data_IF_995950609529
#
_entry.id   IF_995950609529
#
_cell.length_a   1.000
_cell.length_b   1.000
_cell.length_c   1.000
_cell.angle_alpha   90.00
_cell.angle_beta   90.00
_cell.angle_gamma   90.00
#
_symmetry.space_group_name_H-M   'P 1'
#
loop_
_entity.id
_entity.type
_entity.pdbx_description
1 polymer ?
#
# COMPACT_ATOMS: atom_id res chain seq x y z
N UNK A 1 -9.01 -81.77 7.63
CA UNK A 1 -8.26 -80.79 7.43
C UNK A 1 -8.83 -79.67 8.62
N UNK A 2 -8.36 -79.19 9.36
CA UNK A 2 -8.15 -78.22 10.45
C UNK A 2 -9.52 -77.70 10.56
N UNK A 3 -9.60 -78.11 12.43
CA UNK A 3 -9.62 -77.04 13.52
C UNK A 3 -10.54 -75.63 13.23
N UNK A 4 -11.57 -75.38 13.91
CA UNK A 4 -11.87 -75.22 15.38
C UNK A 4 -11.65 -73.63 15.96
N UNK A 5 -12.90 -73.45 16.72
CA UNK A 5 -12.57 -72.20 17.35
C UNK A 5 -13.13 -70.89 17.29
N UNK A 6 -14.16 -70.32 17.30
CA UNK A 6 -15.13 -69.84 18.57
C UNK A 6 -15.08 -68.38 18.59
N UNK A 7 -15.91 -67.14 18.09
CA UNK A 7 -16.33 -66.04 18.54
C UNK A 7 -15.95 -65.06 20.11
N UNK A 8 -15.04 -64.14 19.93
CA UNK A 8 -15.00 -63.56 21.35
C UNK A 8 -15.29 -62.21 20.53
N UNK A 9 -16.35 -61.56 21.22
CA UNK A 9 -16.76 -59.88 20.91
C UNK A 9 -15.41 -59.10 22.01
N UNK A 10 -15.10 -58.08 21.59
CA UNK A 10 -14.22 -57.06 21.96
C UNK A 10 -14.61 -55.78 21.52
N UNK A 11 -15.66 -54.97 22.09
CA UNK A 11 -15.55 -53.42 21.36
C UNK A 11 -14.09 -52.76 21.58
N UNK A 12 -13.92 -52.30 21.15
CA UNK A 12 -12.66 -50.84 21.29
C UNK A 12 -13.12 -50.33 19.92
N UNK A 13 -14.27 -49.14 19.67
CA UNK A 13 -13.87 -48.28 18.47
C UNK A 13 -13.18 -47.24 18.57
N UNK A 14 -12.13 -46.89 18.19
CA UNK A 14 -11.31 -46.22 17.39
C UNK A 14 -11.32 -44.09 17.60
N UNK A 15 -10.02 -43.86 18.13
CA UNK A 15 -10.11 -42.84 18.88
C UNK A 15 -9.83 -42.38 16.92
N UNK A 16 -10.65 -41.14 16.62
CA UNK A 16 -10.24 -39.84 16.00
C UNK A 16 -9.40 -38.92 16.36
N UNK A 17 -7.93 -39.08 16.10
CA UNK A 17 -8.15 -37.72 15.67
C UNK A 17 -8.69 -36.81 14.98
N UNK A 18 -9.11 -35.44 15.91
CA UNK A 18 -9.45 -34.14 15.15
C UNK A 18 -7.88 -33.40 15.57
N UNK A 19 -7.06 -32.95 14.37
CA UNK A 19 -6.51 -32.37 14.30
C UNK A 19 -7.59 -30.96 14.67
N UNK A 20 -7.14 -29.99 15.55
CA UNK A 20 -8.24 -28.70 15.51
C UNK A 20 -6.69 -27.44 14.93
N UNK A 21 -7.05 -27.86 13.89
CA UNK A 21 -6.04 -26.69 12.68
C UNK A 21 -7.02 -25.21 12.72
N UNK A 22 -7.01 -24.38 13.47
CA UNK A 22 -8.27 -23.20 13.88
C UNK A 22 -7.34 -22.62 12.80
N UNK A 23 -7.38 -22.68 11.68
CA UNK A 23 -6.90 -21.62 10.47
C UNK A 23 -8.18 -21.24 9.96
N UNK A 24 -8.25 -19.88 10.12
CA UNK A 24 -9.26 -18.95 10.01
C UNK A 24 -9.38 -18.28 8.64
N UNK A 25 -9.89 -19.48 7.72
CA UNK A 25 -10.82 -19.44 6.37
C UNK A 25 -11.39 -18.09 6.64
N UNK A 26 -11.31 -16.87 6.23
CA UNK A 26 -11.39 -16.14 5.64
C UNK A 26 -11.15 -14.71 5.93
N UNK A 27 -11.05 -13.68 4.99
CA UNK A 27 -10.09 -12.00 4.15
C UNK A 27 -8.65 -12.57 3.52
N UNK A 28 -7.71 -11.96 2.86
CA UNK A 28 -7.75 -10.67 2.87
C UNK A 28 -7.03 -9.90 1.54
N UNK A 29 -7.63 -8.86 1.22
CA UNK A 29 -7.04 -7.83 0.46
C UNK A 29 -5.64 -7.33 0.88
N UNK A 30 -5.58 -7.14 1.54
CA UNK A 30 -4.79 -6.62 2.76
C UNK A 30 -3.67 -7.95 3.44
N UNK A 31 -2.40 -7.44 3.32
CA UNK A 31 -1.48 -8.21 3.75
C UNK A 31 -0.31 -6.91 4.44
N UNK A 32 -0.27 -7.27 5.96
CA UNK A 32 0.73 -6.25 6.65
C UNK A 32 2.10 -6.57 7.83
N UNK A 33 2.91 -6.61 7.81
CA UNK A 33 3.76 -7.01 8.18
C UNK A 33 5.13 -5.61 8.87
N UNK A 34 5.60 -5.98 9.65
CA UNK A 34 7.03 -4.77 10.17
C UNK A 34 8.41 -4.77 9.20
N UNK A 35 8.37 -6.17 8.62
CA UNK A 35 9.65 -5.90 8.09
C UNK A 35 9.19 -5.64 6.80
N UNK A 36 10.18 -5.28 5.52
CA UNK A 36 10.42 -4.78 4.35
C UNK A 36 9.83 -6.47 3.51
N UNK A 37 10.39 -7.22 3.90
CA UNK A 37 10.20 -8.23 3.36
C UNK A 37 8.34 -8.68 3.37
N UNK A 38 7.27 -8.27 3.74
CA UNK A 38 5.74 -8.32 3.69
C UNK A 38 5.56 -7.65 1.83
N UNK A 39 6.34 -6.39 1.38
CA UNK A 39 6.36 -6.13 0.32
C UNK A 39 6.16 -7.17 -1.17
N UNK A 40 6.69 -8.27 -0.44
CA UNK A 40 6.67 -9.59 -1.51
C UNK A 40 5.25 -10.80 -1.64
N UNK A 41 4.74 -10.32 -1.22
CA UNK A 41 3.56 -10.84 -0.53
C UNK A 41 2.72 -10.17 -1.83
N UNK A 42 3.06 -9.04 -2.10
CA UNK A 42 2.13 -7.62 -3.98
C UNK A 42 1.65 -9.38 -4.59
N UNK A 43 2.48 -10.16 -4.80
CA UNK A 43 2.25 -11.38 -5.63
C UNK A 43 1.32 -11.99 -5.05
N UNK A 44 0.88 -12.00 -4.14
CA UNK A 44 -0.41 -13.46 -3.63
C UNK A 44 -1.61 -12.77 -4.53
N UNK A 45 -2.39 -13.71 -5.18
CA UNK A 45 -3.29 -13.38 -6.33
C UNK A 45 -4.46 -12.58 -5.47
N UNK A 46 -4.88 -13.08 -4.25
CA UNK A 46 -6.29 -12.33 -3.44
C UNK A 46 -5.91 -11.17 -2.79
N UNK A 47 -4.35 -10.68 -3.06
CA UNK A 47 -3.99 -9.49 -2.58
C UNK A 47 -4.31 -8.37 -2.98
N UNK A 48 -4.82 -6.76 -2.30
CA UNK A 48 -4.88 -5.85 -3.74
C UNK A 48 -3.71 -4.76 -3.02
N UNK A 49 -3.27 -4.86 -1.59
CA UNK A 49 -2.78 -3.83 -0.88
C UNK A 49 -1.80 -4.62 0.25
N UNK A 50 -0.19 -4.36 -0.21
CA UNK A 50 0.41 -4.47 1.20
C UNK A 50 1.11 -3.51 1.79
N UNK A 51 1.40 -3.71 3.25
CA UNK A 51 1.65 -2.64 4.02
C UNK A 51 2.79 -2.97 4.60
N UNK A 52 4.31 -2.62 4.37
CA UNK A 52 4.97 -2.17 5.59
C UNK A 52 5.06 -0.95 6.59
N UNK A 53 4.59 -1.60 7.22
CA UNK A 53 4.75 -0.55 8.59
C UNK A 53 6.30 -0.86 9.02
N UNK A 54 6.42 0.90 9.12
CA UNK A 54 7.70 1.34 9.71
C UNK A 54 7.35 2.23 10.55
N UNK A 55 7.97 2.62 11.20
CA UNK A 55 8.56 4.26 12.31
C UNK A 55 9.88 4.82 11.34
N UNK A 56 9.30 6.14 11.37
CA UNK A 56 10.15 6.80 10.79
C UNK A 56 11.09 7.24 12.00
N UNK A 57 12.81 7.12 11.77
CA UNK A 57 13.44 7.22 12.37
C UNK A 57 13.65 8.97 12.68
N UNK A 58 14.46 9.36 13.86
CA UNK A 58 14.33 10.78 14.03
C UNK A 58 15.28 11.33 13.12
N UNK A 59 16.44 10.57 12.56
CA UNK A 59 17.03 11.48 11.16
C UNK A 59 15.89 12.23 10.13
N UNK A 60 15.11 11.18 9.74
CA UNK A 60 14.11 11.13 8.76
C UNK A 60 12.84 12.24 9.09
N UNK A 61 13.08 12.07 10.48
CA UNK A 61 11.74 13.47 10.94
C UNK A 61 11.94 14.63 10.73
N UNK A 62 13.42 14.62 11.34
CA UNK A 62 13.84 16.27 10.90
C UNK A 62 14.18 16.82 9.79
N UNK A 63 14.44 15.87 8.61
CA UNK A 63 14.37 16.27 7.66
C UNK A 63 13.27 16.17 6.44
N UNK A 64 11.85 15.88 6.73
CA UNK A 64 10.96 16.13 6.53
C UNK A 64 10.60 17.55 7.06
N UNK A 65 10.34 17.50 8.59
CA UNK A 65 10.03 18.82 9.36
C UNK A 65 10.93 20.36 8.50
N UNK A 66 11.98 19.67 8.02
CA UNK A 66 12.83 20.73 7.08
C UNK A 66 12.10 21.58 6.23
N UNK A 67 12.21 20.25 5.75
CA UNK A 67 11.44 20.34 4.19
C UNK A 67 10.39 20.85 4.07
N UNK A 68 9.15 20.68 4.84
CA UNK A 68 8.11 21.33 4.97
C UNK A 68 8.22 22.71 5.71
N UNK A 69 8.99 23.33 6.69
CA UNK A 69 9.55 24.55 6.56
C UNK A 69 9.99 25.78 6.07
N UNK A 70 10.62 24.98 4.88
CA UNK A 70 11.99 25.66 3.80
C UNK A 70 11.22 25.52 2.10
N UNK A 71 10.07 24.14 2.23
CA UNK A 71 10.09 24.43 0.58
C UNK A 71 8.69 24.07 0.74
N UNK A 72 7.46 24.71 0.98
CA UNK A 72 6.10 24.79 1.58
C UNK A 72 4.92 23.96 -0.33
N UNK A 73 5.53 24.34 -1.13
CA UNK A 73 5.29 24.15 -2.16
C UNK A 73 5.92 23.26 -3.57
N UNK A 74 6.54 22.38 -2.87
CA UNK A 74 7.74 21.73 -3.47
C UNK A 74 6.53 20.60 -4.45
N UNK A 75 7.26 20.44 -5.67
CA UNK A 75 6.73 19.01 -6.30
C UNK A 75 7.74 18.44 -7.00
N UNK A 76 7.98 17.69 -7.21
CA UNK A 76 9.48 16.78 -8.16
C UNK A 76 8.78 15.54 -8.45
N UNK A 77 8.58 15.61 -9.87
CA UNK A 77 8.11 14.65 -10.64
C UNK A 77 9.48 14.70 -11.44
N UNK A 78 10.31 13.16 -11.51
CA UNK A 78 11.40 12.93 -12.27
C UNK A 78 11.05 11.38 -12.79
N UNK A 79 11.90 10.88 -13.43
CA UNK A 79 12.42 9.51 -13.72
C UNK A 79 13.70 9.44 -13.32
N UNK A 80 13.94 8.14 -12.66
CA UNK A 80 15.02 8.17 -11.58
C UNK A 80 15.02 6.32 -11.98
N UNK A 81 16.61 5.97 -11.76
CA UNK A 81 16.88 4.77 -11.46
C UNK A 81 17.41 4.16 -10.60
N UNK A 82 17.79 3.01 -9.68
CA UNK A 82 18.45 2.60 -8.53
C UNK A 82 19.68 3.21 -8.78
N UNK A 83 20.87 4.12 -9.58
CA UNK A 83 22.07 4.01 -9.61
C UNK A 83 21.94 5.46 -9.17
N UNK A 84 20.89 5.85 -10.04
CA UNK A 84 20.98 7.56 -10.17
C UNK A 84 20.41 8.25 -9.43
N UNK A 85 19.36 7.85 -8.56
CA UNK A 85 18.40 8.87 -7.72
C UNK A 85 18.79 9.43 -6.54
N UNK A 86 20.49 8.88 -6.16
CA UNK A 86 20.95 9.81 -4.99
C UNK A 86 21.64 11.48 -5.84
N UNK A 87 21.86 10.89 -6.60
CA UNK A 87 22.47 12.43 -7.65
C UNK A 87 21.52 13.40 -8.03
N UNK A 88 20.50 12.46 -8.44
CA UNK A 88 19.23 13.43 -9.07
C UNK A 88 18.53 13.91 -8.00
N UNK A 89 18.21 13.72 -7.00
CA UNK A 89 17.51 13.42 -5.96
C UNK A 89 18.44 15.21 -5.34
N UNK A 90 19.87 14.86 -5.15
CA UNK A 90 21.00 15.83 -4.20
C UNK A 90 21.23 17.49 -4.89
N UNK A 91 20.73 16.94 -6.34
CA UNK A 91 20.56 18.25 -7.22
C UNK A 91 19.20 19.64 -6.83
N UNK A 92 17.81 18.75 -6.51
CA UNK A 92 17.03 19.18 -5.98
C UNK A 92 16.88 20.18 -4.91
N UNK A 93 18.34 20.12 -4.06
CA UNK A 93 18.04 20.38 -2.64
C UNK A 93 19.31 21.55 -2.18
N UNK A 94 19.09 21.84 -1.35
CA UNK A 94 20.41 22.25 -0.75
C UNK A 94 21.17 20.98 0.08
N UNK A 95 22.78 21.02 0.07
CA UNK A 95 22.91 19.95 0.89
C UNK A 95 23.15 20.33 2.25
N UNK A 96 22.25 19.18 2.58
CA UNK A 96 22.46 19.48 4.36
C UNK A 96 22.31 18.07 4.96
N UNK A 97 23.27 17.37 5.76
CA UNK A 97 22.81 16.01 6.12
C UNK A 97 21.23 15.80 6.82
N UNK A 98 20.22 16.82 7.34
CA UNK A 98 19.25 15.92 7.19
C UNK A 98 18.48 15.65 5.45
N UNK A 99 19.12 16.76 5.08
CA UNK A 99 17.77 16.73 3.56
C UNK A 99 18.87 15.10 2.93
N UNK A 100 19.69 14.84 3.03
CA UNK A 100 21.20 13.73 2.43
C UNK A 100 20.37 12.39 3.69
N UNK A 101 19.73 12.27 4.61
CA UNK A 101 18.89 11.33 4.61
C UNK A 101 17.44 11.20 4.19
N UNK A 102 16.64 11.78 4.32
CA UNK A 102 15.85 11.42 2.97
C UNK A 102 15.92 11.49 1.70
N UNK A 103 17.03 11.94 1.05
CA UNK A 103 17.43 10.92 -0.15
C UNK A 103 18.04 10.07 0.21
N UNK A 104 18.52 9.64 0.88
CA UNK A 104 18.94 7.72 1.50
C UNK A 104 17.74 7.23 1.35
N UNK A 105 16.82 7.57 2.50
CA UNK A 105 15.59 6.80 2.45
C UNK A 105 14.47 6.55 0.76
N UNK A 106 14.18 7.49 0.00
CA UNK A 106 13.96 7.34 -0.98
C UNK A 106 14.75 6.61 -1.74
N UNK A 107 15.53 6.36 -1.78
CA UNK A 107 16.81 6.07 -3.03
C UNK A 107 16.47 4.47 -2.42
N UNK A 108 16.77 3.92 -1.19
CA UNK A 108 16.45 2.55 -0.77
C UNK A 108 14.53 2.61 -1.43
N UNK A 109 13.67 2.86 -1.25
CA UNK A 109 12.52 2.40 -1.74
C UNK A 109 12.46 2.47 -2.88
N UNK A 110 13.23 2.87 -3.86
CA UNK A 110 13.33 3.60 -4.99
C UNK A 110 14.12 2.28 -5.63
N UNK A 111 15.14 1.36 -4.91
CA UNK A 111 15.80 0.84 -5.34
C UNK A 111 15.21 -0.41 -4.85
N UNK A 112 14.43 -0.66 -3.84
CA UNK A 112 13.36 -2.07 -3.52
C UNK A 112 12.34 -2.08 -4.62
N UNK A 113 11.69 -1.17 -5.31
CA UNK A 113 11.12 -1.01 -5.90
C UNK A 113 11.08 -1.40 -7.38
N UNK A 114 12.06 -1.37 -7.92
CA UNK A 114 12.67 -1.25 -9.06
C UNK A 114 13.10 -3.02 -8.75
N UNK A 115 13.69 -3.51 -7.37
CA UNK A 115 14.36 -4.61 -7.36
C UNK A 115 13.23 -6.04 -7.63
N UNK A 116 12.02 -5.50 -6.78
CA UNK A 116 10.70 -6.27 -6.51
C UNK A 116 9.90 -6.71 -7.96
N UNK A 117 10.13 -5.06 -8.64
CA UNK A 117 9.06 -5.44 -10.04
C UNK A 117 9.94 -5.59 -11.19
N UNK A 118 11.63 -5.81 -11.04
CA UNK A 118 12.40 -5.93 -12.61
C UNK A 118 12.48 -4.76 -13.34
N UNK A 119 12.43 -3.61 -12.53
CA UNK A 119 12.29 -2.08 -13.31
C UNK A 119 13.45 -1.67 -13.50
N UNK A 120 13.78 -1.07 -14.79
CA UNK A 120 15.16 -0.70 -14.84
C UNK A 120 15.00 0.84 -14.32
N UNK A 121 14.03 1.74 -14.24
CA UNK A 121 13.39 3.08 -13.77
C UNK A 121 11.88 3.01 -13.09
N UNK A 122 11.55 3.93 -12.26
CA UNK A 122 10.86 4.33 -11.75
C UNK A 122 10.55 5.84 -11.73
N UNK A 123 8.80 5.99 -11.74
CA UNK A 123 8.56 7.21 -11.69
C UNK A 123 8.33 7.65 -10.86
N UNK A 124 9.02 8.47 -9.93
CA UNK A 124 9.16 9.36 -8.82
C UNK A 124 8.05 10.35 -8.72
N UNK A 125 7.50 10.47 -7.71
CA UNK A 125 6.62 11.86 -7.17
C UNK A 125 7.12 12.25 -5.73
N UNK A 126 7.86 13.07 -5.56
CA UNK A 126 7.63 13.71 -4.09
C UNK A 126 6.95 15.75 -4.26
N UNK A 127 5.76 15.20 -3.39
CA UNK A 127 4.95 16.30 -3.22
C UNK A 127 4.57 16.66 -1.80
N UNK A 128 4.63 18.22 -1.42
CA UNK A 128 3.95 18.86 -0.25
C UNK A 128 2.61 19.35 -1.10
N UNK A 129 1.38 18.91 -0.15
CA UNK A 129 -0.14 19.38 -0.23
C UNK A 129 -0.39 19.85 1.12
N UNK A 130 -1.04 20.85 0.83
CA UNK A 130 -2.13 21.49 1.30
C UNK A 130 -3.75 21.16 1.13
N UNK A 131 -3.99 20.20 0.28
CA UNK A 131 -5.05 19.93 -0.01
C UNK A 131 -5.29 18.68 -0.58
N UNK A 132 -6.31 18.03 -0.75
CA UNK A 132 -6.52 16.35 -1.38
C UNK A 132 -5.92 16.50 -3.12
N UNK A 133 -5.12 16.20 -3.61
CA UNK A 133 -4.89 15.58 -4.38
C UNK A 133 -6.46 14.70 -5.70
N UNK A 134 -6.54 13.84 -4.96
CA UNK A 134 -7.44 13.26 -5.31
C UNK A 134 -8.64 12.71 -3.98
N UNK A 135 -9.61 13.66 -4.11
CA UNK A 135 -10.37 13.84 -3.13
C UNK A 135 -11.70 12.22 -2.91
N UNK A 136 -11.56 11.57 -4.41
CA UNK A 136 -12.64 10.89 -4.44
C UNK A 136 -11.91 9.35 -4.41
N UNK A 137 -12.90 8.57 -3.86
CA UNK A 137 -12.35 6.85 -4.49
C UNK A 137 -12.50 6.41 -5.63
N UNK A 138 -11.00 6.31 -6.59
CA UNK A 138 -10.65 5.59 -7.48
C UNK A 138 -9.51 4.44 -7.43
N UNK A 139 -9.18 3.69 -8.96
CA UNK A 139 -8.15 2.78 -8.82
C UNK A 139 -7.84 3.73 -9.78
N UNK A 140 -6.35 3.37 -9.48
CA UNK A 140 -5.19 3.82 -10.68
C UNK A 140 -5.04 3.12 -11.68
N UNK A 141 -4.86 3.13 -12.70
CA UNK A 141 -4.89 2.45 -14.68
C UNK A 141 -3.05 2.17 -14.63
N UNK A 142 -2.26 1.59 -13.47
CA UNK A 142 -1.24 1.46 -14.12
C UNK A 142 -0.75 0.19 -12.98
N UNK A 143 0.13 -1.02 -13.41
CA UNK A 143 0.11 -2.46 -12.49
C UNK A 143 0.27 -2.17 -10.68
N UNK A 144 1.21 -1.43 -10.32
CA UNK A 144 1.49 -1.01 -9.07
C UNK A 144 2.04 0.30 -8.75
N UNK A 145 1.40 0.67 -7.65
CA UNK A 145 2.13 2.39 -6.96
C UNK A 145 2.46 1.67 -5.58
N UNK A 146 3.98 1.96 -5.25
CA UNK A 146 4.20 2.10 -3.90
C UNK A 146 4.09 4.02 -3.48
N UNK A 147 3.28 3.70 -2.71
CA UNK A 147 2.66 5.12 -1.56
C UNK A 147 3.38 5.35 -0.45
N UNK A 148 4.04 6.18 0.04
CA UNK A 148 4.31 6.68 1.44
C UNK A 148 3.64 8.07 1.96
N UNK A 149 3.77 8.00 3.08
CA UNK A 149 3.30 9.81 3.68
C UNK A 149 4.19 9.76 5.04
N UNK A 150 5.05 10.96 4.80
CA UNK A 150 6.28 10.87 5.57
C UNK A 150 5.94 12.26 6.85
N UNK A 151 4.33 12.69 6.60
CA UNK A 151 3.99 13.36 7.05
C UNK A 151 2.11 13.83 7.01
N UNK A 152 1.81 13.48 8.18
CA UNK A 152 0.32 14.08 7.12
C UNK A 152 -0.81 13.25 6.95
N UNK A 153 -1.38 13.47 7.25
CA UNK A 153 -3.04 12.35 7.32
C UNK A 153 -2.16 11.68 5.60
N UNK A 154 -1.99 9.91 5.97
CA UNK A 154 -1.87 9.53 5.00
C UNK A 154 -3.38 8.58 3.85
N UNK A 155 -2.78 8.45 3.14
CA UNK A 155 -3.77 7.26 1.94
C UNK A 155 -5.13 6.97 2.49
N UNK A 156 -6.02 6.84 2.38
CA UNK A 156 -7.26 6.31 2.72
C UNK A 156 -7.88 4.89 1.73
N UNK A 157 -8.27 4.05 1.72
CA UNK A 157 -8.94 3.19 0.98
C UNK A 157 -9.74 1.87 1.31
N UNK A 158 -9.77 1.43 0.64
CA UNK A 158 -11.41 0.44 0.62
C UNK A 158 -10.88 -1.03 0.14
N UNK A 159 -11.41 -2.01 1.16
CA UNK A 159 -11.24 -3.81 0.59
C UNK A 159 -12.45 -3.51 -0.08
N UNK A 160 -11.46 -4.50 -1.39
CA UNK A 160 -13.04 -4.57 -2.75
C UNK A 160 -13.77 -5.33 -2.40
N UNK A 161 -13.84 -6.21 -1.35
CA UNK A 161 -14.41 -7.33 -0.92
C UNK A 161 -16.15 -6.73 -0.37
N UNK A 162 -15.92 -5.62 0.11
CA UNK A 162 -17.54 -4.53 1.00
C UNK A 162 -18.10 -3.79 0.35
N UNK A 163 -17.25 -3.47 -0.99
CA UNK A 163 -17.83 -1.76 -1.97
C UNK A 163 -18.60 -2.61 -3.03
N UNK A 164 -19.21 -1.59 -3.27
CA UNK A 164 -20.31 -1.59 -4.74
C UNK A 164 -19.29 -1.09 -6.03
N UNK A 165 -18.58 -1.87 -6.64
CA UNK A 165 -17.74 -1.10 -7.59
C UNK A 165 -18.29 -0.44 -8.73
N UNK A 166 -19.55 -1.31 -9.16
CA UNK A 166 -20.50 -0.31 -9.96
C UNK A 166 -20.55 1.43 -9.58
N UNK A 167 -20.78 1.90 -8.71
CA UNK A 167 -20.34 2.73 -7.74
C UNK A 167 -18.91 4.07 -7.85
N UNK A 168 -18.14 2.87 -7.96
CA UNK A 168 -16.96 3.92 -8.23
C UNK A 168 -16.64 4.58 -9.76
N UNK A 169 -15.79 6.04 -9.24
CA UNK A 169 -16.18 6.80 -10.16
C UNK A 169 -17.81 7.48 -10.39
N UNK A 170 -18.83 6.96 -10.54
CA UNK A 170 -20.36 7.42 -10.63
C UNK A 170 -20.04 9.14 -10.51
N UNK A 171 -19.95 9.35 -11.96
CA UNK A 171 -20.35 11.10 -11.77
C UNK A 171 -21.76 11.17 -11.29
N UNK A 172 -22.75 10.65 -10.08
CA UNK A 172 -23.79 10.55 -9.84
C UNK A 172 -23.80 11.68 -9.13
N UNK A 173 -24.85 12.73 -9.94
CA UNK A 173 -24.96 14.00 -9.55
C UNK A 173 -24.68 15.01 -8.75
N UNK A 174 -23.62 14.85 -8.37
CA UNK A 174 -23.13 15.63 -7.11
C UNK A 174 -22.91 14.97 -5.79
N UNK A 175 -23.13 13.50 -5.89
CA UNK A 175 -23.10 13.08 -4.19
C UNK A 175 -21.96 12.79 -4.08
N UNK A 176 -21.43 12.63 -2.65
CA UNK A 176 -20.05 12.11 -2.51
C UNK A 176 -20.44 10.56 -2.34
N UNK A 177 -18.78 10.37 -1.85
CA UNK A 177 -18.56 8.64 -1.97
C UNK A 177 -19.49 8.04 -1.01
N UNK A 178 -19.61 8.63 0.09
CA UNK A 178 -20.44 7.83 1.32
C UNK A 178 -22.06 8.15 1.19
N UNK A 179 -22.42 9.08 -0.35
CA UNK A 179 -24.21 9.22 -0.55
C UNK A 179 -23.77 8.14 -1.62
N UNK A 180 -22.95 7.94 -2.33
CA UNK A 180 -22.69 7.48 -3.73
C UNK A 180 -23.59 6.02 -3.42
N UNK A 181 -23.61 5.14 -2.69
CA UNK A 181 -23.96 4.09 -2.45
C UNK A 181 -22.24 2.84 -2.58
N UNK A 182 -21.44 3.62 -2.50
CA UNK A 182 -20.28 3.16 -2.68
C UNK A 182 -19.64 2.07 -1.49
N UNK A 183 -19.66 2.80 -0.60
CA UNK A 183 -19.92 2.59 0.82
C UNK A 183 -21.17 2.14 1.33
N UNK A 184 -20.91 1.56 2.45
CA UNK A 184 -22.33 0.80 2.74
C UNK A 184 -22.11 1.79 4.37
N UNK A 185 -21.11 1.93 5.37
CA UNK A 185 -20.75 3.01 6.54
C UNK A 185 -19.33 3.24 6.16
N UNK A 186 -19.26 4.52 7.25
CA UNK A 186 -17.88 5.46 6.69
C UNK A 186 -16.72 4.71 7.67
N UNK A 187 -17.07 3.71 8.83
CA UNK A 187 -16.35 2.45 8.99
C UNK A 187 -15.67 1.42 8.35
N UNK A 188 -16.34 1.44 7.11
CA UNK A 188 -15.69 0.45 5.87
C UNK A 188 -14.16 1.39 5.71
N UNK A 189 -13.90 2.77 5.72
CA UNK A 189 -12.80 3.43 5.16
C UNK A 189 -11.25 3.19 6.11
N UNK A 190 -10.32 2.26 5.48
CA UNK A 190 -9.37 2.03 5.68
C UNK A 190 -8.12 3.21 5.96
N UNK A 191 -7.75 3.39 6.92
CA UNK A 191 -6.47 4.85 6.66
C UNK A 191 -5.21 4.10 6.98
N UNK A 192 -4.38 4.44 5.84
CA UNK A 192 -2.89 4.31 6.21
C UNK A 192 -2.04 5.35 7.31
N UNK A 193 -1.39 4.35 7.80
CA UNK A 193 -0.43 5.68 9.00
C UNK A 193 0.61 6.36 8.69
N UNK A 194 1.52 7.05 9.06
CA UNK A 194 2.26 8.17 8.57
C UNK A 194 3.30 7.08 8.62
N UNK A 195 4.44 7.57 7.71
CA UNK A 195 5.68 6.15 7.57
C UNK A 195 5.53 4.92 7.25
N UNK A 196 4.03 4.42 6.85
CA UNK A 196 3.76 3.25 5.95
C UNK A 196 4.25 2.99 4.29
N UNK A 197 4.76 2.14 3.97
CA UNK A 197 4.89 2.11 3.21
C UNK A 197 4.09 0.96 2.57
N UNK A 198 2.80 1.37 1.37
CA UNK A 198 2.11 0.39 0.58
C UNK A 198 2.17 0.40 -0.43
N UNK A 199 2.39 -1.14 -1.07
CA UNK A 199 1.96 -1.15 -2.62
C UNK A 199 0.37 -1.33 -2.84
N UNK A 200 0.12 -0.73 -4.23
CA UNK A 200 -1.65 -0.57 -4.11
C UNK A 200 -1.04 -1.36 -5.84
N UNK A 201 -1.85 -2.42 -5.82
CA UNK A 201 -2.37 -2.68 -7.07
C UNK A 201 -3.53 -2.21 -7.80
N UNK A 202 -2.87 -1.63 -8.96
CA UNK A 202 -4.02 -0.87 -10.50
C UNK A 202 -4.54 -1.84 -10.90
N UNK A 203 -5.64 -1.25 -11.80
CA UNK A 203 -6.35 -2.01 -12.60
C UNK A 203 -5.27 -2.86 -13.84
N UNK A 204 -4.17 -2.53 -14.17
CA UNK A 204 -3.17 -3.19 -15.26
C UNK A 204 -2.31 -4.12 -14.21
N UNK A 205 -2.72 -4.44 -13.14
CA UNK A 205 -1.76 -5.73 -12.15
C UNK A 205 -1.71 -6.71 -13.26
N UNK A 206 -3.20 -7.64 -13.21
CA UNK A 206 -3.28 -8.73 -14.32
C UNK A 206 -4.01 -8.43 -15.66
N UNK A 207 -4.33 -9.12 -16.45
CA UNK A 207 -5.02 -8.88 -17.87
C UNK A 207 -6.39 -8.97 -17.54
N UNK A 208 -7.12 -9.20 -16.05
CA UNK A 208 -8.58 -8.95 -15.56
C UNK A 208 -8.41 -7.76 -15.14
N UNK A 209 -9.45 -6.64 -15.38
CA UNK A 209 -9.61 -5.63 -15.20
C UNK A 209 -10.53 -5.58 -13.74
N UNK A 210 -11.08 -5.23 -13.13
CA UNK A 210 -11.37 -4.89 -11.73
C UNK A 210 -11.28 -5.44 -10.61
N UNK A 211 -9.93 -5.35 -9.87
CA UNK A 211 -9.05 -5.57 -9.24
C UNK A 211 -8.38 -4.95 -8.40
N UNK A 212 -8.28 -3.24 -9.16
CA UNK A 212 -7.60 -2.48 -8.75
C UNK A 212 -7.85 -2.32 -7.15
N UNK A 213 -6.82 -1.96 -6.30
CA UNK A 213 -6.83 -1.39 -5.00
C UNK A 213 -7.57 0.17 -5.25
N UNK A 214 -8.95 0.49 -4.80
CA UNK A 214 -9.96 1.45 -4.25
C UNK A 214 -9.38 2.20 -3.08
N UNK A 215 -8.60 3.52 -3.26
CA UNK A 215 -7.88 4.37 -2.68
C UNK A 215 -8.47 6.02 -2.53
N UNK A 216 -8.03 6.35 -1.58
CA UNK A 216 -8.23 8.50 -2.28
C UNK A 216 -7.36 8.68 -1.36
N UNK A 217 -7.19 10.25 -1.47
CA UNK A 217 -5.87 11.18 -0.71
C UNK A 217 -7.19 12.20 0.16
N UNK A 218 -7.31 11.71 1.51
CA UNK A 218 -8.14 12.45 2.52
C UNK A 218 -7.87 13.85 2.36
N UNK A 219 -8.43 14.50 2.91
CA UNK A 219 -8.86 15.95 3.01
C UNK A 219 -7.31 16.39 3.84
N UNK A 220 -7.10 16.98 3.72
CA UNK A 220 -6.12 17.89 4.73
C UNK A 220 -6.79 18.99 5.40
N UNK A 221 -6.31 19.01 6.78
CA UNK A 221 -7.14 19.61 7.92
C UNK A 221 -6.38 21.37 7.82
N UNK A 222 -7.24 22.08 8.26
CA UNK A 222 -7.03 23.95 7.54
C UNK A 222 -5.93 23.97 8.29
N UNK A 223 -4.47 24.22 7.94
CA UNK A 223 -3.23 24.72 8.43
C UNK A 223 -2.17 23.40 8.51
N UNK A 224 -2.56 21.86 8.15
CA UNK A 224 -1.64 21.03 8.52
C UNK A 224 -1.01 20.89 6.74
N UNK A 225 -0.29 20.14 6.68
CA UNK A 225 1.13 20.11 5.25
C UNK A 225 1.01 18.44 5.47
N UNK A 226 1.36 18.08 3.91
CA UNK A 226 1.26 16.21 3.76
C UNK A 226 2.53 16.33 3.12
N UNK A 227 3.80 15.70 3.54
CA UNK A 227 4.78 15.56 2.68
C UNK A 227 4.41 13.86 2.00
N UNK A 228 4.43 13.90 0.70
CA UNK A 228 4.00 12.52 0.13
C UNK A 228 4.72 12.24 -1.16
N UNK A 229 5.23 10.90 -1.47
CA UNK A 229 6.30 9.80 -2.02
C UNK A 229 4.96 8.99 -2.74
N UNK A 230 5.20 9.06 -4.02
CA UNK A 230 4.69 7.71 -4.98
C UNK A 230 5.97 6.97 -5.89
N UNK A 231 6.37 5.88 -5.98
CA UNK A 231 6.70 5.18 -7.41
C UNK A 231 6.11 4.65 -7.64
N UNK A 232 6.00 4.98 -9.24
CA UNK A 232 4.65 4.43 -10.27
C UNK A 232 5.92 3.65 -11.24
N UNK A 233 5.12 2.37 -12.28
CA UNK A 233 5.78 2.05 -13.82
C UNK A 233 6.16 3.39 -14.66
N UNK A 234 6.89 3.30 -15.18
CA UNK A 234 6.84 3.90 -16.34
C UNK A 234 6.51 3.55 -17.48
N UNK A 235 5.44 3.83 -17.96
CA UNK A 235 4.63 3.21 -19.27
C UNK A 235 6.13 3.84 -20.38
N UNK A 236 6.75 2.69 -20.98
CA UNK A 236 7.92 3.02 -22.07
C UNK A 236 6.49 3.66 -23.44
#
# INVERSE_FOLDING_TARGET
MSTLAINNDINANTQSHTNHDGSSLLSQGLVEGRTPTVLTDIYQDNTNIVIWQRNLDNKLTIAVNHLLEHNPTLTLLLIVTPEDCFEVLSEKFEKSDAITALINDITLLVDMFCCLFNLKQAGLRLTILDRAMCPRFHVDRIPCRLVTTYKGMATQWLDNNIIDRSKLGAEDQGKTDEQSGLIQDIDDINQLTQGDIALLKGENWDEHEGAGLVHRSPDVSQGERRLFLTLDFIND
#
